data_IF_003186625953
#
_entry.id   IF_003186625953
#
_cell.length_a   1.000
_cell.length_b   1.000
_cell.length_c   1.000
_cell.angle_alpha   90.00
_cell.angle_beta   90.00
_cell.angle_gamma   90.00
#
_symmetry.space_group_name_H-M   'P 1'
#
loop_
_entity.id
_entity.type
_entity.pdbx_description
1 polymer ?
#
# COMPACT_ATOMS: atom_id res chain seq x y z
N UNK A 1 -13.23 -18.34 -17.85
CA UNK A 1 -12.75 -17.37 -17.54
C UNK A 1 -11.49 -17.97 -17.02
N UNK A 2 -10.21 -17.95 -17.84
CA UNK A 2 -8.76 -18.37 -17.82
C UNK A 2 -8.16 -17.76 -16.44
N UNK A 3 -8.43 -17.86 -15.50
CA UNK A 3 -7.79 -17.78 -14.12
C UNK A 3 -6.51 -17.92 -14.01
N UNK A 4 -5.45 -17.50 -14.94
CA UNK A 4 -3.99 -17.03 -14.85
C UNK A 4 -3.38 -16.77 -13.97
N UNK A 5 -2.21 -17.62 -13.54
CA UNK A 5 -1.25 -16.49 -12.24
C UNK A 5 -0.93 -15.18 -12.37
N UNK A 6 -1.72 -14.48 -12.59
CA UNK A 6 -1.43 -13.07 -12.46
C UNK A 6 -2.42 -12.58 -11.11
N UNK A 7 -3.72 -13.22 -11.42
CA UNK A 7 -4.49 -13.07 -10.30
C UNK A 7 -3.90 -13.67 -8.98
N UNK A 8 -3.60 -14.80 -8.83
CA UNK A 8 -2.76 -15.10 -7.72
C UNK A 8 -2.15 -14.06 -7.18
N UNK A 9 -1.14 -14.15 -8.00
CA UNK A 9 0.16 -13.21 -7.90
C UNK A 9 -0.22 -11.99 -6.77
N UNK A 10 -1.40 -11.16 -7.55
CA UNK A 10 -1.80 -9.70 -6.93
C UNK A 10 -2.42 -10.16 -5.59
N UNK A 11 -3.07 -11.37 -5.08
CA UNK A 11 -3.09 -11.43 -4.18
C UNK A 11 -2.20 -11.76 -3.03
N UNK A 12 -1.26 -12.88 -3.50
CA UNK A 12 -0.20 -12.72 -2.60
C UNK A 12 0.65 -11.43 -1.85
N UNK A 13 0.37 -10.69 -3.74
CA UNK A 13 1.08 -9.16 -3.65
C UNK A 13 0.38 -8.18 -2.45
N UNK A 14 -1.24 -8.38 -2.34
CA UNK A 14 -1.89 -8.18 -0.92
C UNK A 14 -1.81 -8.26 0.24
N UNK A 15 -1.56 -9.35 0.09
CA UNK A 15 -1.24 -10.32 1.54
C UNK A 15 0.06 -9.79 2.21
N UNK A 16 1.18 -9.59 1.18
CA UNK A 16 2.51 -9.26 1.76
C UNK A 16 2.41 -7.82 1.93
N UNK A 17 1.90 -7.30 1.09
CA UNK A 17 1.60 -5.56 1.88
C UNK A 17 0.57 -5.37 2.78
N UNK A 18 -0.15 -6.50 3.50
CA UNK A 18 -0.47 -5.95 4.29
C UNK A 18 0.22 -6.27 5.25
N UNK A 19 0.86 -7.07 5.68
CA UNK A 19 2.16 -7.56 6.42
C UNK A 19 3.13 -6.40 6.56
N UNK A 20 3.42 -6.16 4.94
CA UNK A 20 4.57 -5.24 5.23
C UNK A 20 3.72 -3.64 5.80
N UNK A 21 2.59 -3.50 5.20
CA UNK A 21 1.98 -1.94 6.34
C UNK A 21 1.91 -2.40 7.94
N UNK A 22 1.84 -3.78 8.09
CA UNK A 22 1.58 -3.35 9.67
C UNK A 22 2.86 -3.34 10.30
N UNK A 23 3.95 -3.55 10.00
CA UNK A 23 5.10 -3.73 10.17
C UNK A 23 6.17 -2.21 10.10
N UNK A 24 5.82 -1.54 9.05
CA UNK A 24 6.71 -0.37 7.97
C UNK A 24 5.69 0.80 8.01
N UNK A 25 4.46 0.75 7.85
CA UNK A 25 3.19 1.67 7.07
C UNK A 25 2.17 2.11 8.46
N UNK A 26 2.30 1.17 9.40
CA UNK A 26 1.36 1.85 10.53
C UNK A 26 1.69 2.82 11.51
N UNK A 27 3.09 2.62 12.21
CA UNK A 27 3.77 3.12 12.87
C UNK A 27 4.22 5.06 12.08
N UNK A 28 5.01 4.78 10.74
CA UNK A 28 5.22 5.77 10.52
C UNK A 28 3.71 6.98 9.94
N UNK A 29 3.59 6.13 9.34
CA UNK A 29 2.02 6.41 8.73
C UNK A 29 1.27 7.64 9.76
N UNK A 30 0.96 6.81 11.16
CA UNK A 30 0.76 7.46 11.89
C UNK A 30 1.18 8.71 13.08
N UNK A 31 2.94 8.89 12.70
CA UNK A 31 3.65 9.65 13.11
C UNK A 31 3.79 10.91 12.09
N UNK A 32 3.93 10.42 11.20
CA UNK A 32 3.75 11.56 9.76
C UNK A 32 2.11 12.44 9.68
N UNK A 33 1.23 11.68 10.03
CA UNK A 33 -0.24 12.55 9.96
C UNK A 33 -0.36 12.85 11.31
N UNK A 34 0.40 12.83 12.62
CA UNK A 34 -0.11 13.30 13.59
C UNK A 34 1.12 14.78 13.61
N UNK A 35 2.07 14.43 12.89
CA UNK A 35 3.25 15.75 12.71
C UNK A 35 2.27 16.83 11.57
N UNK A 36 1.56 15.97 11.14
CA UNK A 36 1.16 17.05 9.80
C UNK A 36 -0.10 17.26 10.87
N UNK A 37 -1.14 17.10 11.20
CA UNK A 37 -2.10 17.60 12.55
C UNK A 37 -2.00 18.50 13.30
N UNK A 38 -0.37 18.38 13.82
CA UNK A 38 -0.19 19.51 14.92
C UNK A 38 0.24 20.93 13.70
N UNK A 39 0.98 20.42 12.62
CA UNK A 39 0.90 21.82 11.91
C UNK A 39 -0.24 22.35 10.93
N UNK A 40 -1.62 21.59 11.16
CA UNK A 40 -2.51 21.81 10.78
C UNK A 40 -3.43 23.04 11.76
N UNK A 41 -3.28 22.48 13.05
CA UNK A 41 -3.90 22.64 14.28
C UNK A 41 -3.41 23.51 14.37
N UNK A 42 -2.03 24.17 14.24
CA UNK A 42 -0.72 25.01 14.72
C UNK A 42 -1.54 26.22 13.95
N UNK A 43 -1.74 26.37 12.55
CA UNK A 43 -1.98 27.37 11.48
C UNK A 43 -3.37 27.99 12.09
N UNK A 44 -4.31 26.85 12.49
CA UNK A 44 -5.83 27.46 12.80
C UNK A 44 -5.75 28.04 14.05
N UNK A 45 -4.96 27.49 15.47
CA UNK A 45 -5.13 27.88 16.14
C UNK A 45 -4.01 28.72 16.97
N UNK A 46 -2.72 28.62 16.43
CA UNK A 46 -1.81 29.07 16.30
C UNK A 46 -0.51 28.29 17.50
N UNK A 47 0.33 28.41 17.38
CA UNK A 47 1.63 27.72 18.19
C UNK A 47 1.99 28.66 19.60
N UNK A 48 2.23 28.25 20.36
CA UNK A 48 2.12 27.23 20.86
C UNK A 48 0.44 26.25 21.53
N UNK A 49 -0.08 25.45 20.82
CA UNK A 49 -1.24 24.65 20.78
C UNK A 49 -1.65 24.61 22.13
N UNK A 50 -2.56 25.37 22.45
CA UNK A 50 -2.87 24.58 23.86
C UNK A 50 -4.01 23.28 23.41
N UNK A 51 -3.42 22.46 24.85
CA UNK A 51 -3.96 21.32 25.05
C UNK A 51 -5.87 21.05 25.02
N UNK A 52 -6.23 21.90 24.09
CA UNK A 52 -7.75 21.80 23.99
C UNK A 52 -8.58 20.62 23.35
N UNK A 53 -9.75 20.23 23.73
CA UNK A 53 -10.07 19.28 23.05
C UNK A 53 -10.58 18.80 21.27
N UNK A 54 -10.54 20.28 21.13
CA UNK A 54 -10.59 20.16 19.52
C UNK A 54 -9.23 20.09 18.99
N UNK A 55 -8.04 20.55 19.39
CA UNK A 55 -6.32 20.65 18.61
C UNK A 55 -5.98 18.86 19.13
N UNK A 56 -6.49 18.40 20.30
CA UNK A 56 -6.22 17.04 20.68
C UNK A 56 -6.88 15.83 19.01
N UNK A 57 -8.40 16.11 19.15
CA UNK A 57 -9.18 15.78 17.97
C UNK A 57 -8.59 16.04 16.41
N UNK A 58 -8.04 16.82 16.05
CA UNK A 58 -7.48 16.66 14.80
C UNK A 58 -6.30 16.49 14.39
N UNK A 59 -5.93 16.17 15.51
CA UNK A 59 -3.95 15.84 15.43
C UNK A 59 -4.86 14.14 15.70
N UNK A 60 -5.40 13.38 16.07
CA UNK A 60 -6.00 11.94 16.32
C UNK A 60 -6.88 12.12 14.86
N UNK A 61 -7.42 12.79 14.40
CA UNK A 61 -7.97 12.18 12.79
C UNK A 61 -6.99 12.16 11.89
N UNK A 62 -5.68 13.34 11.72
CA UNK A 62 -4.52 12.77 10.89
C UNK A 62 -3.65 11.65 11.03
N UNK A 63 -3.85 11.64 12.09
CA UNK A 63 -2.77 10.21 12.39
C UNK A 63 -3.67 8.90 11.73
N UNK A 64 -5.55 9.07 11.85
CA UNK A 64 -5.77 8.18 11.60
C UNK A 64 -5.63 8.46 9.49
N UNK A 65 -5.66 9.59 9.47
CA UNK A 65 -5.75 9.70 7.74
C UNK A 65 -4.24 9.43 7.43
N UNK A 66 -3.14 9.39 8.20
CA UNK A 66 -1.77 8.88 7.51
C UNK A 66 -1.75 7.20 7.37
N UNK A 67 -2.00 6.67 8.51
CA UNK A 67 -1.93 5.43 8.66
C UNK A 67 -3.16 5.14 7.83
N UNK A 68 -4.27 5.77 7.03
CA UNK A 68 -5.18 5.36 5.82
C UNK A 68 -4.34 5.59 4.53
N UNK A 69 -3.69 6.26 4.79
CA UNK A 69 -2.98 6.69 2.88
C UNK A 69 -2.23 5.60 3.05
N UNK A 70 -1.11 5.44 4.21
CA UNK A 70 0.08 4.23 4.15
C UNK A 70 -0.65 3.05 3.97
N UNK A 71 -1.57 2.53 4.67
CA UNK A 71 -2.25 1.56 4.00
C UNK A 71 -2.82 1.08 2.62
N UNK A 72 -3.72 2.25 2.21
CA UNK A 72 -3.55 2.25 0.33
C UNK A 72 -2.46 1.97 -0.16
N UNK A 73 -0.96 3.23 -0.29
CA UNK A 73 -0.08 3.18 -1.12
C UNK A 73 0.35 1.60 -0.68
N UNK A 74 0.90 1.07 -0.06
CA UNK A 74 1.66 0.04 0.11
C UNK A 74 0.71 -1.01 -0.05
N UNK A 75 -0.21 -1.32 0.20
CA UNK A 75 -1.60 -2.41 -0.35
C UNK A 75 -1.30 -2.57 -1.63
N UNK A 76 -1.88 -1.40 -2.63
CA UNK A 76 -2.09 -1.00 -3.95
C UNK A 76 -0.70 -1.25 -4.56
N UNK A 77 0.38 -0.29 -4.02
CA UNK A 77 1.81 -0.91 -4.44
C UNK A 77 2.42 -2.32 -4.38
N UNK A 78 1.82 -3.55 -3.36
CA UNK A 78 2.40 -4.21 -3.45
C UNK A 78 1.56 -5.55 -4.35
N UNK A 79 0.46 -4.90 -4.57
CA UNK A 79 -0.78 -5.51 -5.12
C UNK A 79 -0.40 -5.55 -6.71
N UNK A 80 -0.44 -4.24 -7.20
CA UNK A 80 0.02 -4.02 -8.01
C UNK A 80 1.69 -4.94 -8.72
N UNK A 81 2.94 -4.77 -8.21
CA UNK A 81 3.79 -5.47 -8.17
C UNK A 81 3.77 -7.07 -8.34
N UNK A 82 2.52 -7.54 -7.59
CA UNK A 82 2.51 -8.96 -7.55
C UNK A 82 1.53 -9.27 -8.40
N UNK A 83 0.74 -8.90 -8.92
CA UNK A 83 -0.08 -8.56 -10.44
C UNK A 83 0.95 -8.78 -11.44
N UNK A 84 1.64 -7.69 -11.45
CA UNK A 84 3.00 -7.11 -12.72
C UNK A 84 3.74 -8.93 -13.00
N UNK A 85 4.34 -9.11 -11.39
CA UNK A 85 5.27 -10.23 -11.55
C UNK A 85 4.04 -11.65 -11.63
N UNK A 86 3.61 -11.55 -11.99
CA UNK A 86 2.52 -12.96 -11.79
C UNK A 86 2.29 -12.72 -14.09
N UNK A 87 2.04 -11.49 -14.43
CA UNK A 87 1.80 -11.12 -15.61
C UNK A 87 3.04 -11.88 -16.13
N UNK A 88 4.39 -11.40 -15.73
CA UNK A 88 5.51 -11.45 -16.59
C UNK A 88 6.10 -12.90 -16.82
N UNK A 89 5.54 -14.14 -15.40
CA UNK A 89 5.72 -15.31 -15.48
C UNK A 89 4.46 -16.18 -16.38
N UNK A 90 3.86 -15.68 -16.21
CA UNK A 90 2.48 -16.28 -17.44
C UNK A 90 3.17 -16.14 -19.34
N UNK A 91 4.01 -14.54 -19.10
CA UNK A 91 4.30 -14.22 -20.54
C UNK A 91 5.83 -15.17 -20.79
N UNK A 92 6.42 -15.75 -19.71
CA UNK A 92 7.44 -16.52 -19.82
C UNK A 92 6.95 -18.04 -20.20
N UNK A 93 6.42 -18.58 -19.65
CA UNK A 93 6.12 -19.80 -19.63
C UNK A 93 4.56 -19.73 -20.96
N UNK A 94 4.29 -19.10 -21.34
CA UNK A 94 3.32 -19.12 -23.21
C UNK A 94 4.54 -18.94 -23.92
N UNK A 95 5.97 -18.62 -23.75
CA UNK A 95 6.49 -18.85 -24.73
C UNK A 95 7.13 -20.06 -24.96
N UNK A 96 8.16 -20.53 -23.99
CA UNK A 96 8.20 -22.03 -23.23
C UNK A 96 7.48 -23.00 -24.14
N UNK A 97 6.09 -22.73 -24.29
CA UNK A 97 5.16 -23.69 -24.95
C UNK A 97 5.16 -23.52 -26.20
N UNK A 98 5.30 -22.70 -26.86
CA UNK A 98 5.36 -22.21 -28.44
C UNK A 98 6.67 -22.41 -29.02
N UNK A 99 8.19 -22.41 -28.24
CA UNK A 99 9.14 -23.11 -28.48
C UNK A 99 9.50 -24.60 -28.50
N UNK A 100 8.57 -25.36 -27.83
CA UNK A 100 8.53 -26.76 -27.70
C UNK A 100 7.42 -27.41 -28.53
N UNK A 101 6.34 -26.88 -29.03
CA UNK A 101 5.39 -26.88 -30.25
C UNK A 101 6.16 -26.93 -31.53
N UNK A 102 7.32 -25.56 -31.66
CA UNK A 102 8.20 -25.78 -32.89
C UNK A 102 9.36 -26.97 -32.94
N UNK A 103 9.95 -26.97 -31.87
CA UNK A 103 11.18 -28.30 -31.64
C UNK A 103 10.37 -29.85 -32.20
N UNK A 104 8.95 -29.82 -32.56
CA UNK A 104 8.11 -31.48 -31.98
C UNK A 104 7.88 -31.55 -33.85
N UNK A 105 7.88 -30.13 -34.85
CA UNK A 105 7.60 -30.33 -36.03
C UNK A 105 8.52 -30.44 -37.18
#
# INVERSE_FOLDING_TARGET
>A
MKTTIARKGAYIGAGAGLVLFAIFGLLPGSLLGGAMGINIAGWMFGLPLEPGLISRAIVLVSMLVGVLVAGIVIVTATTTMGWLAGRLLEGSAAREEQKEAEAHK
#
